data_IF_902793544341
#
_entry.id   IF_902793544341
#
_cell.length_a   1.000
_cell.length_b   1.000
_cell.length_c   1.000
_cell.angle_alpha   90.00
_cell.angle_beta   90.00
_cell.angle_gamma   90.00
#
_symmetry.space_group_name_H-M   'P 1'
#
loop_
_entity.id
_entity.type
_entity.pdbx_description
1 polymer ?
#
# COMPACT_ATOMS: atom_id res chain seq x y z
N UNK A 1 19.71 -34.79 42.30
CA UNK A 1 18.74 -35.17 41.60
C UNK A 1 18.64 -34.17 40.58
N UNK A 2 18.89 -34.02 38.82
CA UNK A 2 18.84 -33.10 38.25
C UNK A 2 17.54 -32.67 37.84
N UNK A 3 16.96 -31.57 37.58
CA UNK A 3 15.18 -31.11 36.95
C UNK A 3 15.83 -31.58 35.55
N UNK A 4 14.42 -32.12 35.48
CA UNK A 4 15.02 -32.22 33.51
C UNK A 4 14.56 -31.09 32.85
N UNK A 5 15.22 -30.86 32.01
CA UNK A 5 14.67 -29.28 31.06
C UNK A 5 13.63 -28.99 30.32
N UNK A 6 13.30 -27.94 30.30
CA UNK A 6 12.08 -27.12 30.08
C UNK A 6 11.47 -28.17 29.00
N UNK A 7 10.31 -27.85 28.48
CA UNK A 7 9.70 -28.29 27.38
C UNK A 7 9.76 -27.06 26.04
N UNK A 8 10.46 -27.21 24.85
CA UNK A 8 10.05 -26.43 24.06
C UNK A 8 8.78 -25.98 23.30
N UNK A 9 8.82 -24.46 23.67
CA UNK A 9 7.50 -23.36 23.63
C UNK A 9 7.28 -22.57 22.91
N UNK A 10 6.70 -22.11 22.39
CA UNK A 10 6.37 -20.55 21.64
C UNK A 10 6.18 -19.88 22.69
N UNK A 11 6.80 -18.70 22.74
CA UNK A 11 6.84 -17.41 23.39
C UNK A 11 5.78 -16.85 22.81
N UNK A 12 6.10 -16.35 21.66
CA UNK A 12 5.03 -15.31 20.66
C UNK A 12 4.06 -16.24 20.39
N UNK A 13 2.50 -15.96 20.56
CA UNK A 13 1.05 -16.53 20.36
C UNK A 13 0.41 -15.20 19.51
N UNK A 14 0.73 -14.39 19.24
CA UNK A 14 0.17 -13.18 17.51
C UNK A 14 1.22 -12.38 16.91
N UNK A 15 0.91 -12.04 16.17
CA UNK A 15 1.62 -11.42 15.21
C UNK A 15 0.63 -10.02 14.38
N UNK A 16 1.36 -9.03 14.91
CA UNK A 16 0.37 -7.85 14.35
C UNK A 16 -0.36 -8.29 12.73
N UNK A 17 -1.06 -7.46 12.67
CA UNK A 17 -1.76 -7.04 11.52
C UNK A 17 -0.19 -6.25 10.47
N UNK A 18 -1.13 -6.20 9.17
CA UNK A 18 -0.06 -5.54 8.14
C UNK A 18 -0.90 -4.83 6.78
N UNK A 19 -0.59 -4.67 6.07
CA UNK A 19 -1.31 -3.61 4.97
C UNK A 19 -0.58 -3.78 3.81
N UNK A 20 -1.35 -3.69 2.39
CA UNK A 20 -0.94 -3.69 1.49
C UNK A 20 -0.29 -2.65 1.04
N UNK A 21 0.88 -3.17 0.74
CA UNK A 21 2.29 -2.04 0.15
C UNK A 21 3.13 -1.16 1.27
N UNK A 22 2.50 -2.08 2.60
CA UNK A 22 3.26 -1.20 3.89
C UNK A 22 4.06 -2.01 4.42
N UNK A 23 5.58 -1.47 4.17
CA UNK A 23 6.55 -2.37 4.99
C UNK A 23 6.11 -3.07 6.23
N UNK A 24 5.96 -4.27 6.59
CA UNK A 24 6.11 -5.39 7.57
C UNK A 24 7.08 -5.04 8.65
N UNK A 25 7.56 -4.40 9.52
CA UNK A 25 8.52 -4.31 10.32
C UNK A 25 8.93 -5.51 11.37
N UNK A 26 10.41 -6.01 10.75
CA UNK A 26 10.43 -7.36 11.25
C UNK A 26 9.96 -7.33 12.93
N UNK A 27 9.18 -9.32 13.11
CA UNK A 27 8.93 -9.06 14.35
C UNK A 27 9.73 -10.74 14.45
N UNK A 28 10.20 -10.59 15.46
CA UNK A 28 10.95 -12.08 15.82
C UNK A 28 9.67 -12.52 16.94
N UNK A 29 9.79 -14.09 16.56
CA UNK A 29 9.28 -15.58 16.77
C UNK A 29 9.84 -15.81 17.83
N UNK A 30 9.52 -15.54 19.11
CA UNK A 30 10.59 -16.07 20.21
C UNK A 30 9.75 -17.46 20.67
N UNK A 31 10.62 -18.41 20.78
CA UNK A 31 10.09 -19.47 21.97
C UNK A 31 11.41 -19.93 23.11
N UNK A 32 10.84 -20.46 23.98
CA UNK A 32 11.70 -20.50 25.49
C UNK A 32 11.67 -22.25 25.68
N UNK A 33 12.47 -22.69 26.83
CA UNK A 33 12.71 -24.24 26.96
C UNK A 33 13.81 -24.77 25.47
N UNK A 34 13.99 -26.39 25.98
CA UNK A 34 14.63 -26.84 24.28
C UNK A 34 15.97 -26.53 24.76
N UNK A 35 17.07 -27.52 23.91
CA UNK A 35 18.44 -27.76 23.96
C UNK A 35 18.85 -27.35 23.04
N UNK A 36 20.01 -25.88 23.38
CA UNK A 36 20.95 -25.30 21.87
C UNK A 36 20.09 -24.20 21.36
N UNK A 37 20.33 -24.23 19.59
CA UNK A 37 20.07 -23.34 18.78
C UNK A 37 18.29 -23.60 18.76
N UNK A 38 17.56 -22.80 18.05
CA UNK A 38 16.00 -22.66 17.20
C UNK A 38 16.19 -22.44 16.14
N UNK A 39 15.60 -23.37 15.30
CA UNK A 39 15.80 -23.13 14.13
C UNK A 39 13.46 -23.29 14.06
N UNK A 40 13.38 -22.13 12.53
CA UNK A 40 12.11 -21.94 12.77
C UNK A 40 11.75 -22.26 11.12
N UNK A 41 10.76 -22.95 11.12
CA UNK A 41 10.29 -23.12 9.80
C UNK A 41 8.96 -23.68 9.56
N UNK A 42 7.89 -23.35 8.17
CA UNK A 42 6.64 -23.54 7.75
C UNK A 42 6.14 -24.42 7.80
N UNK A 43 5.40 -25.06 8.42
CA UNK A 43 4.82 -26.36 7.99
C UNK A 43 3.68 -26.94 7.40
N UNK A 44 2.74 -25.87 7.11
CA UNK A 44 1.15 -25.84 6.88
C UNK A 44 0.61 -24.41 6.56
N UNK A 45 -0.02 -24.17 6.00
CA UNK A 45 -0.27 -22.82 5.21
C UNK A 45 0.54 -22.03 4.49
N UNK A 46 0.37 -21.04 3.79
CA UNK A 46 0.79 -19.71 3.16
C UNK A 46 1.21 -18.43 3.86
N UNK A 47 2.18 -18.15 3.86
CA UNK A 47 2.70 -16.72 4.04
C UNK A 47 1.99 -16.04 2.99
N UNK A 48 1.98 -14.51 3.56
CA UNK A 48 1.13 -13.35 2.80
C UNK A 48 2.44 -13.53 2.03
N UNK A 49 1.90 -13.50 0.54
CA UNK A 49 2.46 -12.94 -0.47
C UNK A 49 3.12 -11.58 -0.47
N UNK A 50 4.56 -11.45 -0.40
CA UNK A 50 5.63 -10.54 -0.33
C UNK A 50 6.19 -10.92 1.32
N UNK A 51 6.09 -12.01 1.67
CA UNK A 51 6.49 -12.02 3.29
C UNK A 51 7.03 -12.89 3.68
N UNK A 52 8.09 -13.07 4.43
CA UNK A 52 8.90 -14.21 4.29
C UNK A 52 9.07 -14.24 5.98
N UNK A 53 9.47 -15.66 6.22
CA UNK A 53 10.04 -16.33 7.99
C UNK A 53 11.47 -16.76 7.30
N UNK A 54 12.11 -16.37 8.30
CA UNK A 54 14.05 -17.11 8.38
C UNK A 54 13.84 -18.00 9.24
N UNK A 55 15.11 -18.99 9.07
CA UNK A 55 15.27 -19.71 9.92
C UNK A 55 15.71 -19.76 11.32
N UNK A 56 15.98 -18.44 11.43
CA UNK A 56 15.71 -17.68 12.64
C UNK A 56 14.63 -17.11 13.73
N UNK A 57 13.11 -17.51 13.03
CA UNK A 57 12.28 -16.73 13.36
C UNK A 57 11.69 -15.28 13.16
N UNK A 58 12.15 -15.06 11.94
CA UNK A 58 11.96 -13.69 11.57
C UNK A 58 10.98 -13.15 10.53
N UNK A 59 9.45 -12.61 10.96
CA UNK A 59 8.89 -12.74 10.14
C UNK A 59 9.06 -11.05 9.51
N UNK A 60 9.30 -10.75 8.24
CA UNK A 60 9.01 -9.33 7.71
C UNK A 60 8.33 -9.61 6.08
N UNK A 61 8.74 -8.41 5.74
CA UNK A 61 8.35 -8.39 3.82
C UNK A 61 7.72 -7.21 3.76
N UNK A 62 6.49 -6.94 2.81
CA UNK A 62 6.06 -6.17 2.16
C UNK A 62 5.06 -7.06 1.55
N UNK A 63 3.81 -6.75 2.42
CA UNK A 63 2.07 -8.10 1.58
C UNK A 63 1.66 -7.16 0.38
N UNK A 64 1.61 -7.92 -0.59
CA UNK A 64 1.10 -7.43 -1.48
C UNK A 64 -0.48 -7.69 -1.67
N UNK A 65 -1.05 -8.31 -1.53
CA UNK A 65 -2.15 -9.36 -1.44
C UNK A 65 -2.63 -9.13 -0.18
N UNK A 66 -4.34 -8.62 -0.20
CA UNK A 66 -5.46 -8.29 1.24
C UNK A 66 -6.02 -9.54 1.45
N UNK A 67 -5.72 -10.01 2.87
CA UNK A 67 -6.76 -11.44 3.17
C UNK A 67 -6.23 -11.76 4.63
N UNK A 68 -6.67 -12.85 5.10
CA UNK A 68 -6.39 -13.61 6.36
C UNK A 68 -5.82 -14.46 6.00
N UNK A 69 -4.50 -14.41 6.54
CA UNK A 69 -3.50 -15.85 6.21
C UNK A 69 -3.28 -16.45 7.59
N UNK A 70 -3.90 -17.64 7.61
CA UNK A 70 -3.71 -18.90 8.93
C UNK A 70 -2.39 -19.63 8.42
N UNK A 71 -1.27 -19.67 9.10
CA UNK A 71 -0.30 -20.71 9.06
C UNK A 71 0.33 -21.05 10.10
N UNK A 72 0.97 -22.88 10.07
CA UNK A 72 2.07 -23.00 11.31
C UNK A 72 2.95 -22.83 10.83
N UNK A 73 3.81 -22.83 12.25
CA UNK A 73 4.99 -22.47 12.22
C UNK A 73 5.85 -23.81 13.25
N UNK A 74 6.91 -24.61 13.07
CA UNK A 74 7.59 -25.10 13.92
C UNK A 74 8.57 -24.78 14.36
N UNK A 75 9.02 -24.83 15.51
CA UNK A 75 10.06 -24.30 16.38
C UNK A 75 10.86 -25.95 16.68
N UNK A 76 12.26 -26.00 16.13
CA UNK A 76 12.57 -27.08 16.26
C UNK A 76 14.23 -26.96 16.91
N UNK A 77 14.76 -27.33 17.91
CA UNK A 77 15.83 -27.37 18.66
C UNK A 77 17.61 -28.13 18.36
N UNK A 78 17.96 -28.00 19.03
CA UNK A 78 19.28 -28.80 18.22
C UNK A 78 19.17 -30.56 18.51
N UNK A 79 18.56 -30.59 20.04
CA UNK A 79 18.11 -31.90 20.24
C UNK A 79 16.81 -33.04 19.48
N UNK A 80 16.47 -32.15 18.51
CA UNK A 80 15.35 -31.99 17.68
C UNK A 80 13.84 -32.33 18.23
N UNK A 81 13.84 -31.74 19.47
CA UNK A 81 12.77 -31.44 20.23
C UNK A 81 11.80 -30.64 19.39
N UNK A 82 10.73 -30.50 19.03
CA UNK A 82 9.39 -30.04 18.34
C UNK A 82 8.13 -29.32 19.08
N UNK A 83 7.92 -27.78 18.84
CA UNK A 83 6.81 -27.08 19.00
C UNK A 83 6.13 -26.83 17.56
N UNK A 84 5.17 -26.44 17.61
CA UNK A 84 4.64 -25.78 16.82
C UNK A 84 3.02 -25.00 17.01
N UNK A 85 3.14 -23.99 16.57
CA UNK A 85 2.22 -22.93 16.69
C UNK A 85 1.67 -21.88 15.77
N UNK A 86 0.18 -22.15 14.97
CA UNK A 86 -0.62 -22.00 14.24
C UNK A 86 -0.91 -19.99 14.45
N UNK A 87 -0.29 -19.48 13.69
CA UNK A 87 -0.44 -17.82 13.63
C UNK A 87 -1.44 -17.27 12.85
N UNK A 88 -2.18 -16.55 12.81
CA UNK A 88 -3.34 -15.81 11.74
C UNK A 88 -2.52 -14.36 11.79
N UNK A 89 -2.28 -13.83 10.52
CA UNK A 89 -2.42 -12.58 10.24
C UNK A 89 -2.92 -11.85 8.98
N UNK A 90 -3.37 -10.89 9.67
CA UNK A 90 -4.46 -9.87 8.47
C UNK A 90 -3.77 -8.59 7.84
N UNK A 91 -4.10 -8.86 6.60
CA UNK A 91 -3.25 -8.34 5.37
C UNK A 91 -4.57 -6.92 5.07
N UNK A 92 -4.58 -5.85 5.92
CA UNK A 92 -5.48 -4.98 5.25
C UNK A 92 -5.36 -4.15 3.83
N UNK A 93 -6.52 -4.31 3.18
CA UNK A 93 -6.43 -3.41 1.76
C UNK A 93 -5.46 -2.17 1.60
N UNK A 94 -4.94 -1.74 0.39
CA UNK A 94 -4.47 -0.45 0.81
C UNK A 94 -5.86 0.66 0.94
N UNK A 95 -5.51 2.10 1.48
CA UNK A 95 -6.17 2.94 1.44
C UNK A 95 -6.71 2.73 0.54
N UNK A 96 -8.28 3.66 0.25
CA UNK A 96 -8.91 3.94 -1.27
C UNK A 96 -8.37 5.22 -1.76
N UNK A 97 -7.80 4.84 -2.99
CA UNK A 97 -7.29 6.11 -4.14
C UNK A 97 -8.36 7.35 -3.75
N UNK A 98 -7.73 8.28 -3.96
CA UNK A 98 -9.00 9.60 -3.57
C UNK A 98 -7.66 10.77 -4.35
N UNK A 99 -8.24 11.91 -4.43
CA UNK A 99 -7.99 13.10 -5.33
C UNK A 99 -7.43 13.96 -3.50
N UNK A 100 -6.40 14.72 -3.41
CA UNK A 100 -5.82 15.47 -2.96
C UNK A 100 -6.17 17.08 -3.41
N UNK A 101 -5.96 17.38 -4.43
CA UNK A 101 -6.44 18.35 -5.27
C UNK A 101 -8.30 18.63 -5.56
N UNK A 102 -8.79 19.45 -4.81
CA UNK A 102 -9.96 19.72 -4.98
C UNK A 102 -10.26 20.63 -5.69
N UNK A 103 -9.79 21.80 -5.80
CA UNK A 103 -9.51 22.83 -7.06
C UNK A 103 -8.63 23.08 -7.48
N UNK A 104 -9.02 24.02 -9.07
CA UNK A 104 -7.62 24.62 -9.54
C UNK A 104 -7.74 26.32 -9.73
N UNK A 105 -7.03 26.81 -9.71
CA UNK A 105 -6.74 28.27 -9.97
C UNK A 105 -7.70 28.35 -10.70
N UNK A 106 -8.00 29.80 -10.50
CA UNK A 106 -8.72 30.66 -11.91
C UNK A 106 -8.07 30.94 -13.18
N UNK A 107 -8.01 31.00 -15.03
CA UNK A 107 -6.86 31.83 -15.49
C UNK A 107 -7.36 33.15 -15.97
N UNK A 108 -6.09 33.56 -16.55
CA UNK A 108 -6.56 34.65 -17.33
C UNK A 108 -6.31 34.45 -19.54
N UNK A 109 -7.90 34.80 -20.21
CA UNK A 109 -7.20 34.74 -21.12
C UNK A 109 -6.01 35.32 -21.74
N UNK A 110 -5.18 34.81 -22.76
CA UNK A 110 -3.31 35.29 -23.09
C UNK A 110 -2.27 34.95 -21.97
N UNK A 111 -2.56 34.99 -20.85
CA UNK A 111 -1.72 34.72 -19.74
C UNK A 111 -1.46 33.58 -19.64
N UNK A 112 -0.04 33.01 -19.77
CA UNK A 112 0.38 31.63 -19.14
C UNK A 112 -0.04 31.03 -17.66
N UNK A 113 -0.81 30.31 -18.06
CA UNK A 113 -1.03 29.17 -16.15
C UNK A 113 0.21 28.62 -16.32
N UNK A 114 0.71 28.78 -15.12
CA UNK A 114 1.82 28.01 -14.31
C UNK A 114 1.49 26.57 -14.20
N UNK A 115 2.01 25.78 -14.67
CA UNK A 115 2.10 24.22 -14.16
C UNK A 115 1.28 23.70 -12.79
N UNK A 116 0.19 23.27 -12.88
CA UNK A 116 -0.46 22.18 -11.65
C UNK A 116 -0.53 20.97 -11.63
N UNK A 117 0.07 20.58 -10.87
CA UNK A 117 0.19 19.35 -10.50
C UNK A 117 -1.08 18.84 -9.55
N UNK A 118 -1.91 17.86 -10.51
CA UNK A 118 -3.57 16.97 -9.50
C UNK A 118 -2.38 16.06 -8.87
N UNK A 119 -2.66 16.22 -7.34
CA UNK A 119 -2.35 15.08 -6.46
C UNK A 119 -3.66 14.27 -6.21
N UNK A 120 -2.81 13.34 -6.00
CA UNK A 120 -3.90 11.69 -5.34
C UNK A 120 -2.94 11.44 -4.12
N UNK A 121 -3.80 10.56 -3.32
CA UNK A 121 -3.40 9.54 -2.06
C UNK A 121 -3.95 8.25 -1.71
N UNK A 122 -3.96 7.64 -1.25
CA UNK A 122 -3.66 6.48 -1.19
C UNK A 122 -3.92 5.36 -2.61
N UNK A 123 -4.27 4.17 -2.79
CA UNK A 123 -4.28 3.30 -3.64
C UNK A 123 -2.86 2.52 -3.47
N UNK A 124 -2.99 1.74 -4.40
CA UNK A 124 -1.41 0.46 -4.65
C UNK A 124 -0.88 0.68 -6.17
N UNK A 125 -0.16 1.21 -6.33
CA UNK A 125 0.65 1.19 -7.85
C UNK A 125 1.10 2.84 -8.25
N UNK A 126 1.35 2.75 -9.62
CA UNK A 126 1.17 3.65 -10.53
C UNK A 126 0.44 4.40 -10.89
N UNK A 127 0.62 6.03 -10.48
CA UNK A 127 -0.42 6.72 -10.56
C UNK A 127 -0.61 7.24 -12.02
N UNK A 128 -2.01 7.02 -12.67
CA UNK A 128 -1.84 7.51 -14.42
C UNK A 128 -3.29 8.14 -14.47
N UNK A 129 -3.33 9.75 -14.93
CA UNK A 129 -4.03 10.76 -15.26
C UNK A 129 -5.02 10.43 -16.39
N UNK A 130 -6.50 10.89 -16.42
CA UNK A 130 -6.84 11.41 -17.32
C UNK A 130 -8.65 11.93 -17.38
N UNK A 131 -8.53 12.65 -18.93
CA UNK A 131 -9.71 13.28 -18.50
C UNK A 131 -11.10 12.57 -19.36
N UNK A 132 -11.76 12.33 -18.60
CA UNK A 132 -13.33 10.95 -18.81
C UNK A 132 -14.43 12.00 -19.16
N UNK A 133 -14.66 13.21 -18.67
CA UNK A 133 -15.59 14.12 -19.49
C UNK A 133 -15.63 15.59 -19.20
N UNK A 134 -16.16 16.21 -19.94
CA UNK A 134 -16.26 17.62 -20.17
C UNK A 134 -14.79 18.27 -21.37
N UNK A 135 -14.37 19.51 -21.07
CA UNK A 135 -13.50 19.81 -22.08
C UNK A 135 -12.68 21.34 -21.31
N UNK A 136 -11.54 20.89 -22.05
CA UNK A 136 -10.90 21.92 -21.16
C UNK A 136 -10.69 23.33 -21.55
N UNK A 137 -10.21 24.19 -20.71
CA UNK A 137 -10.39 25.49 -21.80
C UNK A 137 -9.46 25.50 -22.82
N UNK A 138 -9.65 25.95 -23.76
CA UNK A 138 -8.79 26.37 -25.09
C UNK A 138 -7.31 27.31 -25.04
N UNK A 139 -6.67 26.19 -25.36
CA UNK A 139 -5.12 26.29 -25.42
C UNK A 139 -4.57 25.93 -23.70
N UNK A 140 -5.10 25.09 -22.97
CA UNK A 140 -4.52 24.35 -21.76
C UNK A 140 -4.55 22.83 -22.50
N UNK A 141 -3.48 22.27 -21.73
CA UNK A 141 -3.52 20.85 -21.67
C UNK A 141 -3.27 20.32 -20.21
N UNK A 142 -3.56 18.89 -20.34
CA UNK A 142 -3.56 18.14 -19.11
C UNK A 142 -2.79 16.60 -19.49
N UNK A 143 -1.52 16.70 -18.64
CA UNK A 143 -0.73 15.37 -19.07
C UNK A 143 -1.64 14.04 -18.18
N UNK A 144 -0.73 12.86 -18.65
CA UNK A 144 -0.75 11.73 -17.84
C UNK A 144 -0.67 11.49 -16.44
N UNK A 145 0.77 12.24 -16.14
CA UNK A 145 1.17 12.46 -15.11
C UNK A 145 0.54 13.57 -14.14
N UNK A 146 -0.71 13.75 -14.41
CA UNK A 146 -1.49 15.07 -13.74
C UNK A 146 -1.10 16.57 -13.68
N UNK A 147 -0.48 16.96 -14.65
CA UNK A 147 -0.29 18.32 -14.68
C UNK A 147 -0.74 19.05 -15.54
N UNK A 148 -1.27 20.06 -15.08
CA UNK A 148 -2.68 20.85 -15.49
C UNK A 148 -1.92 22.17 -15.96
N UNK A 149 -1.40 22.67 -17.07
CA UNK A 149 -1.29 23.81 -17.50
C UNK A 149 -1.68 24.30 -19.06
N UNK A 150 -0.67 25.52 -19.30
CA UNK A 150 -1.20 26.11 -21.21
C UNK A 150 -1.57 27.47 -20.95
N UNK A 151 -1.32 27.90 -21.59
CA UNK A 151 -2.24 29.61 -22.64
C UNK A 151 -3.58 29.66 -22.51
N UNK A 152 -4.83 30.12 -21.65
CA UNK A 152 -6.05 29.92 -22.40
C UNK A 152 -6.21 30.62 -23.12
N UNK A 153 -7.11 30.55 -24.34
CA UNK A 153 -7.40 31.51 -25.34
C UNK A 153 -8.94 32.20 -25.51
N UNK A 154 -9.76 31.69 -24.46
CA UNK A 154 -11.49 32.23 -24.75
C UNK A 154 -12.09 31.85 -23.15
N UNK A 155 -11.92 33.20 -22.46
CA UNK A 155 -12.93 33.43 -21.22
C UNK A 155 -14.20 32.49 -21.21
N UNK A 156 -14.29 32.14 -20.17
CA UNK A 156 -15.53 30.96 -19.76
C UNK A 156 -15.42 30.52 -18.98
N UNK A 157 -16.00 29.55 -18.13
CA UNK A 157 -16.40 28.56 -16.84
C UNK A 157 -15.98 27.47 -17.38
N UNK A 158 -15.25 26.23 -17.80
CA UNK A 158 -14.74 25.54 -17.93
C UNK A 158 -14.95 24.06 -16.50
N UNK A 159 -15.85 23.07 -16.96
CA UNK A 159 -16.37 22.28 -15.98
C UNK A 159 -15.63 20.71 -16.93
N UNK A 160 -14.68 19.78 -16.03
CA UNK A 160 -14.21 18.51 -16.85
C UNK A 160 -14.27 17.78 -15.32
N UNK A 161 -14.13 16.56 -15.99
CA UNK A 161 -13.83 15.54 -14.44
C UNK A 161 -12.88 14.45 -15.09
N UNK A 162 -11.91 14.52 -14.17
CA UNK A 162 -10.35 13.74 -14.43
C UNK A 162 -10.62 12.59 -12.92
N UNK A 163 -10.22 11.34 -14.25
CA UNK A 163 -9.77 10.28 -13.57
C UNK A 163 -8.51 9.93 -13.36
N UNK A 164 -7.99 8.95 -11.86
CA UNK A 164 -6.93 8.79 -11.66
C UNK A 164 -7.15 7.33 -11.19
N UNK A 165 -6.16 6.40 -11.55
CA UNK A 165 -5.82 5.20 -11.79
C UNK A 165 -4.57 5.32 -11.25
N UNK A 166 -4.03 4.09 -10.34
CA UNK A 166 -3.03 3.36 -9.40
C UNK A 166 -2.81 2.08 -10.11
N UNK A 167 -3.38 2.03 -11.28
CA UNK A 167 -2.55 0.33 -12.60
C UNK A 167 -3.27 -0.81 -11.60
N UNK A 168 -4.46 -1.08 -10.62
CA UNK A 168 -4.84 -1.89 -10.38
C UNK A 168 -6.57 -1.95 -10.74
N UNK A 169 -7.47 -2.34 -10.31
CA UNK A 169 -8.90 -2.08 -10.63
C UNK A 169 -9.40 -0.94 -9.70
N UNK A 170 -8.35 0.00 -8.61
CA UNK A 170 -8.55 1.29 -7.88
C UNK A 170 -8.90 2.21 -9.02
N UNK A 171 -9.72 3.07 -8.73
CA UNK A 171 -9.68 4.56 -9.44
C UNK A 171 -10.50 5.74 -8.72
N UNK A 172 -10.53 6.92 -9.09
CA UNK A 172 -11.31 7.72 -8.28
C UNK A 172 -11.18 9.07 -9.48
N UNK A 173 -12.44 9.66 -8.97
CA UNK A 173 -12.88 10.85 -10.06
C UNK A 173 -12.63 12.01 -9.39
N UNK A 174 -12.68 13.22 -9.58
CA UNK A 174 -13.00 14.40 -9.55
C UNK A 174 -13.10 15.54 -10.44
N UNK A 175 -14.20 16.24 -10.10
CA UNK A 175 -14.66 17.59 -11.25
C UNK A 175 -13.82 18.77 -10.55
N UNK A 176 -13.55 19.52 -11.83
CA UNK A 176 -12.44 20.77 -11.50
C UNK A 176 -13.45 21.85 -12.31
N UNK A 177 -13.71 22.83 -12.02
CA UNK A 177 -14.19 23.72 -12.71
C UNK A 177 -13.23 25.20 -12.70
N UNK A 178 -12.58 25.30 -13.67
CA UNK A 178 -11.55 26.70 -14.09
C UNK A 178 -12.28 28.02 -14.72
N UNK A 179 -12.28 28.57 -14.40
CA UNK A 179 -12.85 30.17 -14.69
C UNK A 179 -11.42 30.76 -15.51
N UNK A 180 -12.12 31.33 -16.65
CA UNK A 180 -11.07 31.94 -17.33
C UNK A 180 -11.68 33.14 -17.36
N UNK A 181 -10.75 34.64 -17.19
CA UNK A 181 -10.85 36.07 -16.88
C UNK A 181 -10.84 36.62 -18.53
N UNK A 182 -11.62 37.15 -18.64
CA UNK A 182 -11.50 38.55 -19.91
C UNK A 182 -10.03 38.93 -19.58
N UNK A 183 -9.30 39.41 -21.03
CA UNK A 183 -7.84 40.03 -20.67
C UNK A 183 -8.00 41.33 -20.25
#
# INVERSE_FOLDING_TARGET
MIEPPEPLKFGTTSLPSGKVGVTYAPVTIESSGGIGKRTYSLVSGALPVGMALTSSGVFSGAPTVAGSYTFTVRVTDDQSATANQSFTVVIEPPEPLKFGTTSLPSGKVGVTYAPVTIESSGGFGKRTYSLVSGALPPGMAFSSSGIFSGKPSVAGSYTFTVRVTDGQPASANQTFTVVVSPP
#
